data_IF_692455697430
#
_entry.id   IF_692455697430
#
_cell.length_a   1.000
_cell.length_b   1.000
_cell.length_c   1.000
_cell.angle_alpha   90.00
_cell.angle_beta   90.00
_cell.angle_gamma   90.00
#
_symmetry.space_group_name_H-M   'P 1'
#
loop_
_entity.id
_entity.type
_entity.pdbx_description
1 polymer ?
#
# COMPACT_ATOMS: atom_id res chain seq x y z
N UNK A 1 -40.68 -34.51 41.99
CA UNK A 1 -40.16 -32.99 42.10
C UNK A 1 -38.63 -33.40 41.93
N UNK A 2 -38.22 -34.29 43.01
CA UNK A 2 -36.26 -34.00 42.89
C UNK A 2 -36.02 -34.45 41.74
N UNK A 3 -36.21 -35.43 41.16
CA UNK A 3 -35.94 -36.24 40.07
C UNK A 3 -36.20 -35.45 39.19
N UNK A 4 -36.88 -34.57 38.74
CA UNK A 4 -37.71 -33.65 37.58
C UNK A 4 -36.65 -32.62 37.64
N UNK A 5 -36.31 -31.86 38.95
CA UNK A 5 -35.09 -31.13 39.23
C UNK A 5 -33.59 -31.52 38.49
N UNK A 6 -33.44 -33.07 38.66
CA UNK A 6 -31.98 -33.31 38.50
C UNK A 6 -31.99 -33.47 37.03
N UNK A 7 -32.88 -33.97 35.95
CA UNK A 7 -32.91 -34.10 34.82
C UNK A 7 -32.46 -32.43 33.90
N UNK A 8 -33.71 -30.99 34.69
CA UNK A 8 -33.21 -30.23 34.14
C UNK A 8 -32.27 -29.31 34.62
N UNK A 9 -31.35 -30.08 35.47
CA UNK A 9 -30.02 -29.71 35.82
C UNK A 9 -28.61 -30.35 34.86
N UNK A 10 -29.33 -31.40 34.75
CA UNK A 10 -28.11 -31.89 33.46
C UNK A 10 -28.40 -31.09 31.85
N UNK A 11 -29.56 -30.98 31.59
CA UNK A 11 -29.86 -30.15 30.33
C UNK A 11 -29.55 -28.83 30.61
N UNK A 12 -29.31 -28.01 31.59
CA UNK A 12 -28.45 -26.52 31.68
C UNK A 12 -27.06 -26.93 31.24
N UNK A 13 -27.08 -27.69 32.40
CA UNK A 13 -25.43 -27.90 32.27
C UNK A 13 -24.94 -28.55 30.81
N UNK A 14 -25.48 -29.46 30.12
CA UNK A 14 -25.29 -29.51 28.92
C UNK A 14 -25.38 -28.29 27.69
N UNK A 15 -26.30 -27.22 27.77
CA UNK A 15 -26.38 -26.07 27.19
C UNK A 15 -25.24 -25.16 27.50
N UNK A 16 -24.82 -25.06 28.80
CA UNK A 16 -23.87 -24.41 29.77
C UNK A 16 -22.05 -25.10 28.52
N UNK A 17 -22.16 -25.90 28.78
CA UNK A 17 -21.12 -26.47 28.20
C UNK A 17 -20.89 -26.50 26.42
N UNK A 18 -22.18 -26.63 25.97
CA UNK A 18 -22.00 -26.06 24.64
C UNK A 18 -21.74 -24.14 24.21
N UNK A 19 -22.31 -23.31 25.46
CA UNK A 19 -22.20 -21.96 24.97
C UNK A 19 -21.00 -21.93 25.35
N UNK A 20 -19.65 -22.70 26.28
CA UNK A 20 -19.01 -22.54 26.34
C UNK A 20 -17.80 -23.28 25.63
N UNK A 21 -17.91 -23.73 25.05
CA UNK A 21 -16.98 -24.29 23.59
C UNK A 21 -17.29 -23.03 22.33
N UNK A 22 -18.96 -22.60 22.06
CA UNK A 22 -18.79 -22.01 20.77
C UNK A 22 -18.47 -20.38 21.14
N UNK A 23 -18.23 -19.57 22.57
CA UNK A 23 -17.30 -19.03 23.15
C UNK A 23 -15.68 -19.07 23.20
N UNK A 24 -15.25 -20.20 23.38
CA UNK A 24 -13.99 -20.57 23.27
C UNK A 24 -13.21 -20.09 21.80
N UNK A 25 -14.40 -20.78 20.24
CA UNK A 25 -14.27 -20.39 19.25
C UNK A 25 -14.17 -19.24 18.71
N UNK A 26 -15.28 -18.33 19.69
CA UNK A 26 -15.47 -16.73 19.38
C UNK A 26 -14.44 -16.25 19.85
N UNK A 27 -13.79 -16.50 20.77
CA UNK A 27 -12.21 -15.70 21.59
C UNK A 27 -11.54 -16.23 20.50
N UNK A 28 -10.90 -17.67 20.39
CA UNK A 28 -10.06 -18.01 19.16
C UNK A 28 -10.30 -16.89 17.95
N UNK A 29 -11.37 -16.95 16.99
CA UNK A 29 -11.72 -16.15 15.80
C UNK A 29 -11.36 -14.75 16.02
N UNK A 30 -11.25 -14.14 17.23
CA UNK A 30 -11.64 -12.78 17.86
C UNK A 30 -10.00 -12.22 17.88
N UNK A 31 -8.91 -13.02 18.40
CA UNK A 31 -7.71 -13.18 18.48
C UNK A 31 -7.57 -13.08 17.20
N UNK A 32 -7.57 -14.21 16.49
CA UNK A 32 -6.54 -14.38 15.44
C UNK A 32 -7.10 -13.12 14.23
N UNK A 33 -8.23 -12.68 14.11
CA UNK A 33 -8.97 -11.52 13.21
C UNK A 33 -8.43 -10.16 14.26
N UNK A 34 -7.95 -9.89 15.36
CA UNK A 34 -7.31 -8.71 15.89
C UNK A 34 -6.51 -8.04 15.46
N UNK A 35 -6.06 -6.83 15.22
CA UNK A 35 -4.93 -6.16 14.33
C UNK A 35 -3.50 -6.49 14.81
N UNK A 36 -3.33 -7.10 15.80
CA UNK A 36 -2.04 -7.61 16.46
C UNK A 36 -2.22 -9.23 16.04
N UNK A 37 -2.86 -10.02 15.23
CA UNK A 37 -2.88 -11.24 15.27
C UNK A 37 -2.04 -11.35 13.69
N UNK A 38 -3.36 -12.11 12.84
CA UNK A 38 -3.12 -12.68 11.68
C UNK A 38 -1.96 -11.76 10.90
N UNK A 39 -2.98 -10.90 11.16
CA UNK A 39 -2.67 -9.46 9.88
C UNK A 39 -1.75 -8.92 10.34
N UNK A 40 -1.11 -8.50 11.76
CA UNK A 40 0.03 -7.85 12.00
C UNK A 40 0.83 -9.22 11.57
N UNK A 41 1.12 -10.17 11.69
CA UNK A 41 2.05 -10.93 11.29
C UNK A 41 1.96 -11.06 9.62
N UNK A 42 1.38 -10.91 8.76
CA UNK A 42 1.49 -10.78 7.23
C UNK A 42 1.75 -9.04 6.99
N UNK A 43 1.88 -8.54 7.75
CA UNK A 43 2.28 -6.95 7.44
C UNK A 43 4.18 -6.55 8.36
N UNK A 44 3.83 -7.43 9.10
CA UNK A 44 5.14 -7.49 9.29
C UNK A 44 6.88 -8.14 9.04
N UNK A 45 6.02 -9.24 7.78
CA UNK A 45 6.58 -9.84 6.34
C UNK A 45 6.83 -9.16 5.43
N UNK A 46 5.72 -8.32 5.26
CA UNK A 46 5.75 -7.48 3.94
C UNK A 46 6.54 -6.05 4.11
N UNK A 47 6.47 -5.63 5.37
CA UNK A 47 6.83 -4.26 5.80
C UNK A 47 8.65 -3.56 5.34
N UNK A 48 9.19 -4.91 5.62
CA UNK A 48 10.78 -4.90 5.00
C UNK A 48 10.93 -4.79 3.21
N UNK A 49 10.41 -5.17 2.82
CA UNK A 49 9.77 -5.19 0.87
C UNK A 49 9.32 -3.95 0.71
N UNK A 50 8.26 -3.59 1.69
CA UNK A 50 7.85 -2.35 1.06
C UNK A 50 8.74 -0.77 1.24
N UNK A 51 8.90 -1.07 2.22
CA UNK A 51 10.62 -0.05 2.61
C UNK A 51 11.39 -0.33 1.45
N UNK A 52 12.01 -1.42 1.41
CA UNK A 52 12.74 -1.86 0.39
C UNK A 52 12.63 -0.93 -1.22
N UNK A 53 11.64 -1.44 -1.40
CA UNK A 53 10.64 -1.03 -3.02
C UNK A 53 10.28 0.86 -2.95
N UNK A 54 9.91 1.40 -1.75
CA UNK A 54 9.58 2.73 -1.67
C UNK A 54 10.91 3.42 -1.91
N UNK A 55 12.27 2.99 -1.00
CA UNK A 55 13.17 3.74 -1.27
C UNK A 55 14.03 3.32 -2.65
N UNK A 56 13.66 2.17 -3.52
CA UNK A 56 14.38 2.03 -4.16
C UNK A 56 13.60 2.88 -5.91
N UNK A 57 12.48 3.20 -5.78
CA UNK A 57 11.64 4.37 -6.49
C UNK A 57 12.44 5.66 -6.07
N UNK A 58 12.17 5.83 -5.38
CA UNK A 58 12.78 7.44 -4.56
C UNK A 58 14.30 7.39 -5.09
N UNK A 59 15.00 6.98 -4.91
CA UNK A 59 16.55 6.63 -5.60
C UNK A 59 16.05 6.81 -7.25
N UNK A 60 15.78 6.16 -7.95
CA UNK A 60 15.21 5.82 -9.53
C UNK A 60 14.58 7.46 -9.26
N UNK A 61 14.05 8.24 -8.95
CA UNK A 61 13.73 9.48 -9.34
C UNK A 61 14.25 11.02 -8.59
N UNK A 62 15.82 10.23 -8.44
CA UNK A 62 16.61 10.90 -7.56
C UNK A 62 16.67 11.88 -6.45
N UNK A 63 15.69 11.18 -5.32
CA UNK A 63 14.91 11.69 -4.59
C UNK A 63 15.61 10.74 -3.21
N UNK A 64 16.99 11.35 -2.68
CA UNK A 64 17.49 10.23 -1.45
C UNK A 64 17.47 10.89 -0.28
N UNK A 65 15.94 10.26 0.29
CA UNK A 65 15.48 10.21 1.78
C UNK A 65 15.55 8.66 2.15
N UNK A 66 15.61 8.22 2.93
CA UNK A 66 15.45 7.21 3.55
C UNK A 66 13.89 7.12 3.98
N UNK A 67 13.24 6.60 3.44
CA UNK A 67 11.54 6.16 3.98
C UNK A 67 11.48 4.95 4.65
N UNK A 68 10.42 4.74 5.92
CA UNK A 68 10.52 4.01 6.81
C UNK A 68 9.03 3.85 6.79
N UNK A 69 7.88 3.02 6.95
CA UNK A 69 7.23 2.52 7.36
C UNK A 69 7.36 1.43 8.37
N UNK A 70 6.93 1.75 9.77
CA UNK A 70 6.27 0.79 10.47
C UNK A 70 5.32 -0.36 10.33
N UNK A 71 4.79 -1.17 11.63
CA UNK A 71 4.17 -1.94 11.24
C UNK A 71 2.88 -1.91 11.65
N UNK A 72 2.15 -0.81 12.02
CA UNK A 72 1.35 -0.16 12.46
C UNK A 72 1.00 1.27 11.01
N UNK A 73 1.81 1.22 10.16
CA UNK A 73 2.25 1.89 8.94
C UNK A 73 2.31 3.60 9.28
N UNK A 74 2.99 3.90 10.57
CA UNK A 74 3.37 4.97 10.97
C UNK A 74 4.87 5.37 9.86
N UNK A 75 4.55 6.50 9.17
CA UNK A 75 6.04 6.97 8.47
C UNK A 75 6.70 7.83 8.97
N UNK A 76 8.19 7.23 9.18
CA UNK A 76 9.68 8.24 9.39
C UNK A 76 10.64 8.50 8.29
N UNK A 77 10.57 9.72 7.58
CA UNK A 77 11.61 10.13 6.39
C UNK A 77 12.61 10.64 7.57
N UNK A 78 13.99 10.26 6.66
CA UNK A 78 15.14 11.10 7.34
C UNK A 78 15.69 10.92 5.66
N UNK A 79 16.73 12.28 5.91
CA UNK A 79 17.71 12.87 4.99
C UNK A 79 19.04 12.15 4.83
N UNK A 80 19.62 12.60 4.01
CA UNK A 80 21.77 11.75 4.55
C UNK A 80 21.79 12.66 5.86
N UNK A 81 21.53 13.60 6.21
CA UNK A 81 21.88 14.21 7.20
C UNK A 81 21.60 13.85 8.80
N UNK A 82 20.38 12.61 8.16
CA UNK A 82 19.80 11.98 9.85
C UNK A 82 18.79 13.05 10.22
N UNK A 83 18.54 14.40 9.88
CA UNK A 83 17.22 14.93 10.56
C UNK A 83 16.31 14.55 9.77
N UNK A 84 15.02 14.23 10.77
CA UNK A 84 13.93 13.40 10.42
C UNK A 84 12.73 14.76 10.43
N UNK A 85 12.26 14.23 8.64
CA UNK A 85 11.17 15.05 8.04
C UNK A 85 9.60 14.51 8.42
N UNK A 86 9.11 15.67 8.62
CA UNK A 86 7.47 14.97 8.42
C UNK A 86 6.56 14.98 6.97
N UNK A 87 6.27 14.36 6.39
CA UNK A 87 5.89 14.14 4.90
C UNK A 87 5.00 15.63 5.03
N UNK A 88 4.40 16.41 5.46
CA UNK A 88 3.99 17.95 5.33
C UNK A 88 5.00 18.80 5.17
N UNK A 89 6.63 18.27 5.34
CA UNK A 89 7.45 19.33 5.83
C UNK A 89 8.15 19.63 3.88
N UNK A 90 7.51 18.75 3.17
CA UNK A 90 8.30 18.60 1.72
C UNK A 90 7.29 19.60 1.15
N UNK A 91 7.79 19.93 -0.48
CA UNK A 91 7.44 21.02 -1.61
C UNK A 91 6.39 19.60 -1.88
N UNK A 92 5.42 20.15 -2.67
CA UNK A 92 4.53 19.92 -3.41
C UNK A 92 5.09 18.42 -4.47
N UNK A 93 6.51 19.02 -5.39
CA UNK A 93 7.13 18.04 -5.96
C UNK A 93 7.59 17.23 -5.28
N UNK A 94 8.33 17.27 -4.16
CA UNK A 94 8.58 16.16 -3.48
C UNK A 94 7.62 15.16 -3.20
N UNK A 95 6.55 15.97 -2.02
CA UNK A 95 5.43 14.97 -1.93
C UNK A 95 4.72 13.64 -3.06
N UNK A 96 4.97 14.36 -4.41
CA UNK A 96 4.70 13.67 -5.27
C UNK A 96 5.41 12.70 -5.56
N UNK A 97 6.71 12.54 -5.42
CA UNK A 97 7.79 11.48 -6.11
C UNK A 97 7.72 10.51 -4.81
N UNK A 98 6.92 10.99 -3.33
CA UNK A 98 6.99 9.59 -2.66
C UNK A 98 5.83 9.28 -2.77
N UNK A 99 4.47 10.53 -3.41
CA UNK A 99 3.03 9.39 -3.86
C UNK A 99 3.50 8.20 -4.70
N UNK A 100 4.62 8.64 -5.76
CA UNK A 100 4.25 8.01 -6.90
C UNK A 100 5.17 6.62 -6.23
N UNK A 101 5.77 6.65 -5.29
CA UNK A 101 7.29 5.78 -4.85
C UNK A 101 6.18 4.71 -4.65
N UNK A 102 5.40 5.10 -3.51
CA UNK A 102 4.17 4.11 -2.66
C UNK A 102 3.31 3.69 -3.42
N UNK A 103 3.13 4.76 -4.67
CA UNK A 103 2.03 3.65 -5.85
C UNK A 103 2.53 2.57 -6.73
N UNK A 104 3.95 2.94 -6.76
CA UNK A 104 4.41 1.69 -7.54
C UNK A 104 5.12 0.42 -6.69
N UNK A 105 5.02 1.11 -5.23
CA UNK A 105 5.26 0.14 -4.30
C UNK A 105 4.27 -1.15 -4.37
N UNK A 106 2.81 0.14 -3.90
CA UNK A 106 1.26 -1.15 -3.75
C UNK A 106 1.31 -1.88 -4.75
N UNK A 107 1.65 -1.35 -6.31
CA UNK A 107 1.24 -2.41 -7.53
C UNK A 107 2.69 -3.21 -7.69
N UNK A 108 3.29 -3.56 -7.24
CA UNK A 108 4.63 -4.19 -7.07
C UNK A 108 4.29 -5.34 -6.33
N UNK A 109 3.81 -5.22 -5.09
CA UNK A 109 3.31 -6.11 -3.99
C UNK A 109 1.96 -6.76 -4.11
N UNK A 110 0.85 -5.59 -5.02
CA UNK A 110 -0.51 -6.70 -5.55
C UNK A 110 -0.05 -7.84 -6.68
N UNK A 111 1.31 -7.42 -7.53
CA UNK A 111 1.77 -8.43 -8.42
C UNK A 111 1.91 -9.40 -7.67
N UNK A 112 3.27 -9.02 -7.16
CA UNK A 112 3.59 -10.11 -6.53
C UNK A 112 3.00 -11.53 -5.47
N UNK A 113 1.65 -10.86 -4.85
CA UNK A 113 0.74 -11.91 -4.45
C UNK A 113 -0.31 -12.34 -5.21
N UNK A 114 -0.09 -12.54 -6.58
CA UNK A 114 -1.26 -12.62 -7.83
C UNK A 114 -2.78 -12.03 -7.20
N UNK A 115 -2.57 -10.75 -6.39
CA UNK A 115 -4.09 -10.46 -5.98
C UNK A 115 -4.75 -9.74 -7.16
N UNK A 116 -4.19 -8.90 -8.19
CA UNK A 116 -4.64 -8.44 -9.29
C UNK A 116 -3.75 -8.39 -9.68
N UNK A 117 -3.05 -9.06 -11.14
CA UNK A 117 -2.63 -8.89 -12.48
C UNK A 117 -3.45 -7.54 -13.44
N UNK A 118 -3.65 -6.59 -13.02
CA UNK A 118 -3.97 -5.69 -14.22
C UNK A 118 -2.49 -5.38 -14.99
N UNK A 119 -2.68 -5.21 -16.49
CA UNK A 119 -1.58 -4.47 -17.09
C UNK A 119 -2.01 -3.40 -17.46
N UNK A 120 -2.56 -2.83 -16.82
CA UNK A 120 -3.19 -1.38 -17.15
C UNK A 120 -2.94 -0.44 -16.00
N UNK A 121 -2.53 0.90 -16.66
CA UNK A 121 -1.84 1.95 -15.59
C UNK A 121 -2.55 2.78 -16.05
N UNK A 122 -3.65 3.98 -15.39
CA UNK A 122 -4.00 5.18 -15.93
C UNK A 122 -3.44 6.09 -14.83
N UNK A 123 -3.20 7.06 -15.57
CA UNK A 123 -2.29 8.34 -15.09
C UNK A 123 -2.95 9.46 -15.44
N UNK A 124 -3.88 10.01 -14.66
CA UNK A 124 -4.66 11.40 -14.67
C UNK A 124 -4.16 12.05 -14.31
N UNK A 125 -3.84 13.85 -15.27
CA UNK A 125 -2.96 14.93 -14.53
C UNK A 125 -1.91 14.84 -13.86
N UNK A 126 -1.17 13.94 -13.49
CA UNK A 126 -0.23 13.63 -12.75
C UNK A 126 1.12 14.68 -13.36
N UNK A 127 0.87 15.20 -14.48
CA UNK A 127 2.30 15.85 -14.70
C UNK A 127 2.02 17.10 -14.87
N UNK A 128 0.73 17.41 -14.51
CA UNK A 128 -0.09 19.17 -14.56
C UNK A 128 0.17 20.02 -13.51
N UNK A 129 0.58 19.44 -12.51
CA UNK A 129 0.55 19.64 -11.33
C UNK A 129 1.68 20.38 -10.78
N UNK A 130 2.89 19.01 -10.03
CA UNK A 130 3.65 19.52 -9.19
C UNK A 130 5.23 18.95 -10.12
N UNK A 131 5.16 18.17 -10.72
CA UNK A 131 6.38 17.70 -11.22
C UNK A 131 7.24 18.85 -12.27
N UNK A 132 8.60 19.41 -11.63
CA UNK A 132 9.21 20.76 -12.81
C UNK A 132 9.99 19.18 -13.78
N UNK A 133 10.40 19.78 -14.75
CA UNK A 133 10.97 19.46 -16.19
C UNK A 133 11.85 18.19 -15.58
N UNK A 134 12.74 18.41 -14.36
CA UNK A 134 13.86 17.34 -13.89
C UNK A 134 12.54 15.71 -13.66
N UNK A 135 11.85 16.44 -12.85
CA UNK A 135 10.66 15.44 -11.96
C UNK A 135 9.69 14.42 -12.81
N UNK A 136 9.62 15.38 -14.30
CA UNK A 136 9.30 14.41 -15.17
C UNK A 136 10.10 13.38 -16.24
N UNK A 137 11.29 13.74 -16.17
CA UNK A 137 12.85 13.02 -16.86
C UNK A 137 12.34 11.79 -15.99
N UNK A 138 12.71 11.98 -14.75
CA UNK A 138 12.75 10.89 -13.58
C UNK A 138 11.66 9.82 -13.50
N UNK A 139 10.45 10.39 -13.62
CA UNK A 139 9.44 9.72 -13.42
C UNK A 139 8.99 8.96 -14.90
N UNK A 140 9.48 9.39 -15.91
CA UNK A 140 8.96 8.47 -17.29
C UNK A 140 10.46 7.39 -16.84
N UNK A 141 12.20 7.39 -16.23
CA UNK A 141 12.68 6.51 -16.19
C UNK A 141 12.09 4.97 -15.44
N UNK A 142 11.02 5.41 -14.70
CA UNK A 142 10.36 4.50 -13.67
C UNK A 142 9.25 3.90 -14.87
N UNK A 143 8.50 4.68 -15.17
CA UNK A 143 7.38 3.96 -16.54
C UNK A 143 8.33 3.36 -17.55
N UNK A 144 9.14 3.56 -17.76
CA UNK A 144 10.48 2.50 -19.00
C UNK A 144 10.47 1.47 -18.22
N UNK A 145 10.40 1.26 -16.78
CA UNK A 145 10.83 -0.02 -16.31
C UNK A 145 9.54 -1.15 -16.10
N UNK A 146 8.03 -0.35 -16.03
CA UNK A 146 7.21 -0.64 -16.67
C UNK A 146 7.05 -2.18 -17.66
N UNK A 147 7.87 -2.70 -18.06
CA UNK A 147 7.44 -3.64 -19.41
C UNK A 147 6.58 -4.73 -19.14
N UNK A 148 5.67 -4.65 -20.47
CA UNK A 148 4.12 -5.37 -20.67
C UNK A 148 3.19 -4.62 -20.43
N UNK A 149 2.84 -3.87 -19.70
CA UNK A 149 2.27 -2.90 -19.01
C UNK A 149 1.59 -1.67 -20.38
N UNK A 150 0.20 -1.60 -20.45
CA UNK A 150 -0.23 -0.78 -21.10
C UNK A 150 -0.64 0.54 -19.82
N UNK A 151 0.13 1.40 -20.57
CA UNK A 151 0.04 3.40 -19.53
C UNK A 151 -0.68 4.05 -20.39
N UNK A 152 -1.55 4.27 -20.00
CA UNK A 152 -2.54 5.42 -20.54
C UNK A 152 -2.16 6.61 -19.13
N UNK A 153 -1.98 7.44 -20.09
CA UNK A 153 -1.25 9.06 -19.42
C UNK A 153 -2.52 10.50 -20.23
N UNK A 154 -3.11 11.12 -19.39
CA UNK A 154 -3.96 12.03 -19.73
C UNK A 154 -3.24 13.33 -19.13
N UNK A 155 -3.01 14.28 -19.74
CA UNK A 155 -2.60 15.46 -19.31
C UNK A 155 -2.70 16.78 -20.57
N UNK A 156 -2.78 17.79 -19.87
CA UNK A 156 -2.88 19.06 -20.39
C UNK A 156 -1.71 19.59 -21.03
N UNK A 157 -0.53 19.39 -20.33
CA UNK A 157 0.86 19.17 -21.38
C UNK A 157 1.10 18.63 -21.89
N UNK A 158 0.77 18.77 -23.52
CA UNK A 158 0.94 18.00 -24.77
C UNK A 158 2.30 18.48 -24.99
N UNK A 159 2.99 19.40 -24.98
CA UNK A 159 4.12 19.86 -25.42
C UNK A 159 5.56 19.65 -25.25
N UNK A 160 5.17 19.04 -23.35
CA UNK A 160 6.39 18.39 -22.68
C UNK A 160 6.40 16.95 -23.12
N UNK A 161 5.16 16.29 -23.43
CA UNK A 161 4.78 14.86 -23.51
C UNK A 161 5.01 14.37 -25.14
N UNK A 162 5.04 15.47 -25.93
CA UNK A 162 4.65 14.94 -27.27
C UNK A 162 5.26 13.84 -27.82
N UNK A 163 7.03 14.16 -27.49
CA UNK A 163 8.43 13.06 -28.02
C UNK A 163 8.36 11.62 -26.70
N UNK A 164 7.53 11.70 -26.04
CA UNK A 164 7.86 10.48 -24.89
C UNK A 164 7.18 9.24 -25.22
N UNK A 165 6.08 9.51 -26.06
CA UNK A 165 4.99 8.13 -26.54
C UNK A 165 5.47 7.98 -27.92
N UNK A 166 4.92 7.13 -27.91
CA UNK A 166 4.77 6.13 -29.58
C UNK A 166 3.23 6.56 -30.11
N UNK A 167 2.46 6.54 -29.18
CA UNK A 167 1.16 7.10 -29.46
C UNK A 167 0.63 8.19 -28.94
N UNK A 168 -0.18 9.43 -29.34
CA UNK A 168 -0.81 10.67 -28.81
C UNK A 168 -2.01 10.45 -29.45
N UNK A 169 -3.63 10.87 -28.34
CA UNK A 169 -4.71 10.62 -29.40
C UNK A 169 -4.82 12.53 -28.73
N UNK A 170 -4.95 13.19 -29.33
CA UNK A 170 -5.64 14.56 -29.06
C UNK A 170 -7.05 14.61 -29.03
N UNK A 171 -7.76 15.57 -28.44
CA UNK A 171 -8.62 15.67 -27.82
C UNK A 171 -9.22 17.20 -28.13
N UNK A 172 -9.99 17.28 -28.77
CA UNK A 172 -10.40 19.46 -29.20
C UNK A 172 -11.51 19.66 -28.70
#
# INVERSE_FOLDING_TARGET
ELEQIKEDLKLVNVEKNKAVEEKKYIDIAREILNDTGVKANIIRKYVPIINNLINQYLQSMDFFVNFQLDQEFNETIKSRFRDTFNYNSFSEGEKLRIDLALLFTWRTIAKMKNSTNTNLLILDEIFDSSLDGQGTEDFFKILKTLTNENTFIISHKGDILFDKFTSIIKFE
#
